data_IF_055539450523
#
_entry.id   IF_055539450523
#
_cell.length_a   1.000
_cell.length_b   1.000
_cell.length_c   1.000
_cell.angle_alpha   90.00
_cell.angle_beta   90.00
_cell.angle_gamma   90.00
#
_symmetry.space_group_name_H-M   'P 1'
#
loop_
_entity.id
_entity.type
_entity.pdbx_description
1 polymer ?
#
# COMPACT_ATOMS: atom_id res chain seq x y z
N UNK A 1 -9.53 -11.38 -1.76
CA UNK A 1 -9.26 -10.99 -1.12
C UNK A 1 -10.60 -10.06 -0.05
N UNK A 2 -11.55 -9.39 -0.60
CA UNK A 2 -12.91 -9.28 -0.16
C UNK A 2 -13.60 -10.14 0.47
N UNK A 3 -13.66 -10.89 -0.87
CA UNK A 3 -14.50 -12.12 -0.19
C UNK A 3 -13.89 -13.23 1.11
N UNK A 4 -12.57 -12.83 0.88
CA UNK A 4 -11.85 -13.68 1.78
C UNK A 4 -11.59 -12.87 3.40
N UNK A 5 -12.59 -12.09 3.78
CA UNK A 5 -12.73 -11.75 5.27
C UNK A 5 -11.82 -9.70 5.09
N UNK A 6 -11.55 -9.41 4.21
CA UNK A 6 -10.65 -8.24 4.33
C UNK A 6 -11.91 -6.86 4.54
N UNK A 7 -11.88 -6.03 5.48
CA UNK A 7 -13.07 -5.21 5.85
C UNK A 7 -13.23 -4.03 4.62
N UNK A 8 -11.84 -3.82 4.06
CA UNK A 8 -12.11 -2.95 3.28
C UNK A 8 -10.63 -2.77 2.43
N UNK A 9 -11.19 -2.25 1.23
CA UNK A 9 -9.62 -1.95 -0.05
C UNK A 9 -9.64 -0.88 -0.17
N UNK A 10 -8.41 0.01 -0.12
CA UNK A 10 -8.16 1.91 -0.78
C UNK A 10 -7.20 1.17 -2.18
N UNK A 11 -8.02 1.97 -3.03
CA UNK A 11 -7.08 1.77 -4.36
C UNK A 11 -6.45 3.15 -4.46
N UNK A 12 -5.19 3.33 -4.66
CA UNK A 12 -4.23 4.33 -5.23
C UNK A 12 -4.27 3.51 -6.76
N UNK A 13 -3.96 5.27 -7.58
CA UNK A 13 -3.12 5.29 -9.19
C UNK A 13 -3.04 6.19 -9.00
N UNK A 14 -2.02 6.85 -9.87
CA UNK A 14 -1.42 8.24 -10.46
C UNK A 14 -2.39 8.74 -11.61
N UNK A 15 -3.04 7.55 -12.05
CA UNK A 15 -4.10 8.20 -13.58
C UNK A 15 -4.97 7.71 -12.70
N UNK A 16 -5.84 8.81 -12.05
CA UNK A 16 -6.79 8.73 -11.50
C UNK A 16 -8.22 8.69 -12.25
N UNK A 17 -8.44 8.12 -13.58
CA UNK A 17 -9.12 8.03 -14.40
C UNK A 17 -9.04 6.27 -14.53
N UNK A 18 -8.10 6.13 -13.87
CA UNK A 18 -8.03 4.09 -14.06
C UNK A 18 -8.65 3.56 -12.91
N UNK A 19 -7.84 4.30 -11.63
CA UNK A 19 -8.59 3.59 -10.35
C UNK A 19 -10.00 4.67 -10.08
N UNK A 20 -10.45 5.63 -10.68
CA UNK A 20 -12.10 5.74 -10.74
C UNK A 20 -13.27 4.84 -10.93
N UNK A 21 -12.33 4.25 -12.58
CA UNK A 21 -12.87 3.00 -13.39
C UNK A 21 -12.97 1.95 -12.53
N UNK A 22 -12.27 1.23 -11.85
CA UNK A 22 -11.89 0.31 -11.15
C UNK A 22 -12.81 -0.02 -9.80
N UNK A 23 -13.11 1.31 -9.07
CA UNK A 23 -13.63 1.78 -8.22
C UNK A 23 -14.93 1.57 -8.31
N UNK A 24 -15.29 2.44 -9.09
CA UNK A 24 -16.89 1.89 -9.95
C UNK A 24 -17.11 0.62 -10.11
N UNK A 25 -16.70 -0.40 -10.51
CA UNK A 25 -16.53 -1.46 -11.00
C UNK A 25 -16.74 -2.69 -10.15
N UNK A 26 -16.24 -1.85 -8.55
CA UNK A 26 -15.95 -2.81 -7.62
C UNK A 26 -17.13 -2.66 -6.82
N UNK A 27 -17.95 -1.58 -6.50
CA UNK A 27 -18.85 -1.18 -5.87
C UNK A 27 -19.60 -1.71 -6.00
N UNK A 28 -19.86 -1.69 -7.37
CA UNK A 28 -21.36 -3.00 -7.95
C UNK A 28 -21.59 -4.13 -6.83
N UNK A 29 -19.89 -4.54 -6.88
CA UNK A 29 -19.84 -5.95 -5.69
C UNK A 29 -19.47 -6.25 -4.44
N UNK A 30 -18.92 -4.80 -4.11
CA UNK A 30 -18.48 -4.56 -2.82
C UNK A 30 -18.85 -3.25 -2.65
N UNK A 31 -20.21 -3.14 -2.07
CA UNK A 31 -20.39 -1.59 -1.62
C UNK A 31 -20.22 -1.04 -0.30
N UNK A 32 -19.94 0.29 -0.23
CA UNK A 32 -19.11 0.56 0.84
C UNK A 32 -17.58 0.26 1.57
N UNK A 33 -17.27 -0.88 0.87
CA UNK A 33 -15.79 -1.74 1.14
C UNK A 33 -14.46 -1.09 0.62
N UNK A 34 -14.82 -0.20 -0.83
CA UNK A 34 -13.75 -0.14 -1.83
C UNK A 34 -13.43 1.46 -1.75
N UNK A 35 -12.51 2.06 -1.32
CA UNK A 35 -12.18 3.57 -1.28
C UNK A 35 -11.17 3.87 -2.69
N UNK A 36 -11.23 5.20 -3.20
CA UNK A 36 -10.32 5.45 -3.97
C UNK A 36 -9.61 6.80 -3.71
N UNK A 37 -8.26 6.28 -3.16
CA UNK A 37 -7.46 7.58 -2.67
C UNK A 37 -7.34 8.69 -4.02
N UNK A 38 -7.43 9.63 -3.73
CA UNK A 38 -7.07 11.08 -4.54
C UNK A 38 -5.61 11.02 -4.49
N UNK A 39 -4.79 11.09 -3.61
CA UNK A 39 -3.51 11.21 -3.39
C UNK A 39 -2.98 9.93 -2.90
N UNK A 40 -1.19 9.90 -2.47
CA UNK A 40 -1.38 8.03 -1.39
C UNK A 40 -1.76 8.27 -0.34
N UNK A 41 -2.14 7.63 0.24
CA UNK A 41 -2.25 7.47 1.53
C UNK A 41 -1.31 7.19 2.62
N UNK A 42 -1.29 7.34 3.93
CA UNK A 42 -0.69 7.52 5.07
C UNK A 42 -0.26 5.26 4.96
N UNK A 43 0.66 5.08 4.34
CA UNK A 43 0.66 3.27 4.32
C UNK A 43 0.79 2.99 6.10
N UNK A 44 1.32 3.67 7.29
CA UNK A 44 0.87 3.13 8.34
C UNK A 44 -0.64 3.10 8.72
N UNK A 45 -1.25 3.44 8.19
CA UNK A 45 -2.91 2.75 8.57
C UNK A 45 -3.43 1.24 7.53
N UNK A 46 -2.40 0.67 7.02
CA UNK A 46 -2.59 -0.16 6.42
C UNK A 46 -2.27 -1.84 6.66
N UNK A 47 -2.16 -2.71 6.95
CA UNK A 47 -1.63 -3.84 7.48
C UNK A 47 -1.44 -4.77 6.43
N UNK A 48 -1.45 -4.37 5.12
CA UNK A 48 -1.30 -5.22 3.84
C UNK A 48 -1.60 -4.12 2.84
N UNK A 49 0.30 -4.09 2.13
CA UNK A 49 0.16 -3.03 1.17
C UNK A 49 0.81 -3.74 -0.47
N UNK A 50 -0.05 -3.76 -1.49
CA UNK A 50 0.40 -4.91 -2.33
C UNK A 50 0.76 -3.67 -4.03
N UNK A 51 1.37 -4.26 -4.67
CA UNK A 51 1.95 -3.17 -5.51
C UNK A 51 1.53 -4.10 -6.74
N UNK A 52 0.31 -3.18 -7.45
CA UNK A 52 -0.60 -4.32 -8.91
C UNK A 52 -0.59 -3.55 -10.31
N UNK A 53 0.71 -2.41 -10.48
CA UNK A 53 1.24 -2.16 -11.43
C UNK A 53 2.52 -3.13 -11.89
N UNK A 54 2.99 -3.28 -13.08
CA UNK A 54 4.26 -3.23 -13.48
C UNK A 54 5.15 -2.12 -13.08
N UNK A 55 5.21 -1.45 -12.10
CA UNK A 55 6.05 -0.16 -11.46
C UNK A 55 7.20 -0.80 -10.89
N UNK A 56 8.55 -0.64 -11.07
CA UNK A 56 9.67 -1.07 -10.19
C UNK A 56 10.41 -2.19 -10.44
N UNK A 57 10.52 -2.89 -11.64
CA UNK A 57 10.56 -3.94 -12.33
C UNK A 57 12.67 -3.78 -12.58
N UNK A 58 12.77 -3.32 -12.67
CA UNK A 58 14.28 -2.75 -13.00
C UNK A 58 15.12 -2.12 -11.82
N UNK A 59 16.00 -2.03 -11.58
CA UNK A 59 16.87 -1.47 -10.58
C UNK A 59 17.19 0.25 -11.36
N UNK A 60 16.91 0.99 -10.29
CA UNK A 60 16.59 2.43 -10.66
C UNK A 60 15.70 2.83 -11.14
N UNK A 61 14.41 1.88 -11.45
CA UNK A 61 13.26 2.26 -11.93
C UNK A 61 12.54 2.94 -10.30
N UNK A 62 11.43 3.95 -10.28
CA UNK A 62 10.91 4.57 -9.28
C UNK A 62 10.19 3.11 -8.76
N UNK A 63 10.06 3.62 -7.37
CA UNK A 63 9.12 2.74 -6.56
C UNK A 63 7.72 2.97 -6.87
N UNK A 64 6.73 2.09 -6.62
CA UNK A 64 5.17 2.25 -7.21
C UNK A 64 4.72 3.02 -6.23
N UNK A 65 5.26 3.03 -4.86
CA UNK A 65 4.38 4.22 -4.13
C UNK A 65 5.91 4.51 -3.00
N UNK A 66 5.51 5.67 -2.44
CA UNK A 66 6.38 6.42 -1.46
C UNK A 66 6.33 5.31 0.07
N UNK A 67 7.51 4.71 0.54
CA UNK A 67 7.36 3.77 1.83
C UNK A 67 7.72 4.19 2.69
N UNK A 68 7.84 5.55 2.89
CA UNK A 68 7.92 6.34 3.54
C UNK A 68 7.72 6.04 5.17
N UNK A 69 6.58 5.89 5.36
CA UNK A 69 5.12 5.81 6.90
C UNK A 69 5.46 4.16 6.62
N UNK A 70 5.57 3.29 5.69
CA UNK A 70 5.66 1.68 6.12
C UNK A 70 5.73 1.33 6.86
N UNK A 71 5.32 0.77 8.50
CA UNK A 71 5.61 -0.02 9.93
C UNK A 71 5.87 -0.98 9.75
N UNK A 72 6.45 -1.84 10.98
CA UNK A 72 7.03 -3.07 11.00
C UNK A 72 5.72 -3.62 10.82
N UNK A 73 5.63 -5.00 10.51
CA UNK A 73 4.69 -5.85 10.69
C UNK A 73 3.66 -5.65 9.55
N UNK A 74 3.87 -4.73 8.46
CA UNK A 74 2.94 -4.53 7.54
C UNK A 74 2.96 -5.53 6.50
N UNK A 75 2.80 -6.68 5.90
CA UNK A 75 2.55 -7.21 5.05
C UNK A 75 2.74 -6.77 3.43
N UNK A 76 3.86 -6.96 2.60
CA UNK A 76 3.78 -6.07 1.39
C UNK A 76 4.17 -7.32 0.15
N UNK A 77 3.54 -7.04 -0.76
CA UNK A 77 3.18 -8.04 -1.74
C UNK A 77 3.01 -7.11 -3.12
N UNK A 78 3.83 -8.14 -4.18
CA UNK A 78 3.34 -8.14 -5.65
C UNK A 78 3.08 -8.74 -6.49
N UNK A 79 1.84 -8.22 -7.72
CA UNK A 79 1.11 -9.09 -8.18
C UNK A 79 2.11 -9.58 -9.17
N UNK A 80 3.72 -9.15 -9.65
CA UNK A 80 4.68 -9.65 -10.31
C UNK A 80 5.11 -10.47 -10.00
N UNK A 81 5.32 -11.82 -10.89
CA UNK A 81 5.54 -13.35 -10.66
C UNK A 81 7.11 -13.07 -10.88
N UNK A 82 7.68 -12.79 -11.68
CA UNK A 82 9.56 -12.85 -11.63
C UNK A 82 9.85 -11.62 -11.72
N UNK A 83 10.45 -10.92 -10.97
CA UNK A 83 11.62 -11.85 -10.42
C UNK A 83 10.99 -12.56 -8.92
N UNK A 84 10.93 -13.73 -8.10
CA UNK A 84 10.11 -13.59 -6.77
C UNK A 84 10.00 -12.79 -6.01
N UNK A 85 11.15 -11.94 -5.81
CA UNK A 85 11.45 -11.13 -4.85
C UNK A 85 11.69 -9.51 -5.59
N UNK A 86 10.80 -8.99 -5.82
CA UNK A 86 10.78 -7.81 -7.06
C UNK A 86 11.74 -6.41 -6.11
N UNK A 87 12.32 -5.54 -6.64
CA UNK A 87 13.09 -4.12 -5.93
C UNK A 87 12.07 -3.73 -5.05
N UNK A 88 10.98 -3.63 -4.72
CA UNK A 88 9.94 -3.06 -4.36
C UNK A 88 10.19 -4.28 -3.00
N UNK A 89 9.76 -4.58 -2.93
CA UNK A 89 9.52 -6.14 -2.19
C UNK A 89 10.91 -5.65 -0.94
N UNK A 90 11.93 -5.70 -2.00
CA UNK A 90 13.19 -5.82 -1.44
C UNK A 90 13.62 -4.35 -0.57
N UNK A 91 12.87 -3.60 -1.15
CA UNK A 91 13.12 -2.47 0.07
C UNK A 91 12.39 -2.07 0.78
N UNK A 92 11.23 -2.39 0.69
CA UNK A 92 9.72 -2.81 1.93
C UNK A 92 10.43 -3.57 3.15
N UNK A 93 11.18 -4.75 2.85
CA UNK A 93 11.80 -5.55 3.60
C UNK A 93 12.71 -4.94 4.96
N UNK A 94 13.91 -4.37 3.65
CA UNK A 94 14.99 -3.55 4.38
C UNK A 94 14.53 -2.37 5.52
N UNK A 95 13.01 -1.62 5.13
CA UNK A 95 12.60 -0.94 5.55
C UNK A 95 12.16 -0.87 7.22
N UNK A 96 11.54 -1.93 6.84
CA UNK A 96 10.12 -2.67 7.78
C UNK A 96 11.49 -3.42 9.07
N UNK A 97 12.26 -3.98 8.11
CA UNK A 97 13.26 -4.74 9.28
C UNK A 97 14.47 -3.89 10.39
N UNK A 98 14.32 -1.79 9.52
CA UNK A 98 14.94 -1.24 10.12
C UNK A 98 13.77 -0.91 11.93
N UNK A 99 14.59 -0.37 12.86
CA UNK A 99 13.67 -0.24 14.06
C UNK A 99 12.67 1.37 13.38
N UNK A 100 12.01 1.16 13.37
CA UNK A 100 11.22 2.57 12.83
C UNK A 100 11.08 3.79 13.89
N UNK A 101 11.72 4.91 13.22
CA UNK A 101 12.45 6.27 14.13
C UNK A 101 11.32 6.19 15.01
N UNK A 102 11.49 5.83 16.29
CA UNK A 102 9.82 6.77 17.16
C UNK A 102 9.20 8.01 16.81
N UNK A 103 8.14 7.81 16.17
CA UNK A 103 7.27 9.07 16.06
C UNK A 103 7.35 9.85 17.47
N UNK A 104 8.12 10.65 17.69
CA UNK A 104 8.08 11.40 19.08
C UNK A 104 6.72 12.57 18.71
N UNK A 105 5.62 12.18 18.99
CA UNK A 105 4.85 12.68 18.85
C UNK A 105 3.30 12.83 19.91
N UNK A 106 3.31 12.06 20.49
CA UNK A 106 2.44 11.37 21.52
C UNK A 106 2.68 11.68 22.91
N UNK A 107 2.76 12.84 23.17
CA UNK A 107 3.40 13.40 24.88
C UNK A 107 2.22 14.57 24.55
N UNK A 108 0.52 13.75 24.67
CA UNK A 108 -0.49 14.77 25.70
C UNK A 108 -1.37 14.28 25.03
N UNK A 109 -2.39 13.19 25.99
CA UNK A 109 -2.45 13.87 27.76
C UNK A 109 -3.14 12.52 28.09
N UNK A 110 -2.93 12.08 29.53
CA UNK A 110 -3.46 11.63 30.63
C UNK A 110 -3.62 12.81 31.40
N UNK A 111 -4.72 13.65 31.66
CA UNK A 111 -5.29 14.10 32.76
C UNK A 111 -6.94 13.89 32.53
#
# INVERSE_FOLDING_TARGET
>A
MLDSGLDSITIFDRKTEVAAALVERLLDYYPGRVVRAKEQPDLSDFPIVINATSTGLRDGDPLPMNLRTLKAGTLVADVITKPAVTPFMAKAEKLIRRPHPLRNGDARRTA
#
